data_IF_650852060874
#
_entry.id   IF_650852060874
#
_cell.length_a   1.000
_cell.length_b   1.000
_cell.length_c   1.000
_cell.angle_alpha   90.00
_cell.angle_beta   90.00
_cell.angle_gamma   90.00
#
_symmetry.space_group_name_H-M   'P 1'
#
loop_
_entity.id
_entity.type
_entity.pdbx_description
1 polymer ?
#
# COMPACT_ATOMS: atom_id res chain seq x y z
N UNK A 1 11.22 61.53 53.45
CA UNK A 1 10.37 61.12 52.74
C UNK A 1 10.05 60.74 51.14
N UNK A 2 11.16 60.84 50.19
CA UNK A 2 11.63 60.69 48.66
C UNK A 2 12.13 59.16 48.18
N UNK A 3 12.47 58.47 49.16
CA UNK A 3 13.22 57.14 49.01
C UNK A 3 12.65 56.35 48.65
N UNK A 4 10.81 55.93 49.62
CA UNK A 4 10.18 54.93 50.03
C UNK A 4 9.60 55.32 48.10
N UNK A 5 9.07 56.15 47.94
CA UNK A 5 8.44 56.28 46.35
C UNK A 5 9.05 55.62 45.20
N UNK A 6 10.41 55.59 45.29
CA UNK A 6 11.39 55.12 44.07
C UNK A 6 11.29 53.73 44.30
N UNK A 7 11.26 52.74 44.92
CA UNK A 7 11.32 51.28 45.52
C UNK A 7 9.93 51.35 45.10
N UNK A 8 8.72 51.64 45.27
CA UNK A 8 7.34 51.07 44.56
C UNK A 8 7.29 50.75 43.03
N UNK A 9 7.98 52.17 42.58
CA UNK A 9 7.97 51.61 41.07
C UNK A 9 8.78 51.22 40.41
N UNK A 10 9.75 50.62 41.12
CA UNK A 10 10.83 49.85 40.60
C UNK A 10 10.24 48.11 40.62
N UNK A 11 9.47 47.77 41.82
CA UNK A 11 8.73 46.67 42.68
C UNK A 11 7.90 46.21 41.47
N UNK A 12 6.58 47.73 41.01
CA UNK A 12 6.12 48.00 40.01
C UNK A 12 6.71 47.24 38.75
N UNK A 13 7.24 47.73 38.03
CA UNK A 13 8.25 47.45 36.76
C UNK A 13 8.61 46.02 37.01
N UNK A 14 9.46 45.51 38.37
CA UNK A 14 10.20 44.20 37.89
C UNK A 14 9.13 43.51 38.00
N UNK A 15 8.19 43.30 38.90
CA UNK A 15 7.00 42.50 38.81
C UNK A 15 5.81 42.30 37.31
N UNK A 16 5.90 43.28 36.61
CA UNK A 16 5.19 43.70 35.69
C UNK A 16 5.89 42.77 34.60
N UNK A 17 7.54 43.24 34.47
CA UNK A 17 8.58 42.40 33.80
C UNK A 17 8.30 40.83 33.95
N UNK A 18 7.99 40.36 35.36
CA UNK A 18 7.88 39.03 35.05
C UNK A 18 6.73 38.19 35.03
N UNK A 19 5.43 39.55 34.93
CA UNK A 19 3.94 38.27 34.69
C UNK A 19 4.35 38.95 32.89
N UNK A 20 5.30 39.31 32.07
CA UNK A 20 4.73 39.64 30.27
C UNK A 20 5.44 38.45 29.96
N UNK A 21 6.89 38.01 31.30
CA UNK A 21 7.88 37.10 30.83
C UNK A 21 7.43 35.56 30.74
N UNK A 22 6.32 35.63 31.41
CA UNK A 22 5.49 34.10 32.17
C UNK A 22 4.31 34.32 31.10
N UNK A 23 3.22 35.20 30.59
CA UNK A 23 2.59 35.24 29.78
C UNK A 23 3.14 34.64 28.19
N UNK A 24 4.05 35.71 27.77
CA UNK A 24 4.92 35.29 27.00
C UNK A 24 5.31 33.56 26.52
N UNK A 25 5.93 32.86 27.54
CA UNK A 25 6.01 31.66 27.73
C UNK A 25 5.30 30.48 27.45
N UNK A 26 3.95 30.87 28.39
CA UNK A 26 2.47 30.16 27.87
C UNK A 26 1.92 30.20 26.55
N UNK A 27 2.15 31.71 25.74
CA UNK A 27 1.84 31.63 24.42
C UNK A 27 2.78 30.81 23.38
N UNK A 28 3.84 30.61 24.02
CA UNK A 28 4.81 30.54 23.12
C UNK A 28 4.52 28.93 23.54
N UNK A 29 4.47 28.46 24.29
CA UNK A 29 4.07 26.79 24.44
C UNK A 29 3.14 26.33 23.87
N UNK A 30 1.98 27.37 24.19
CA UNK A 30 0.82 26.47 23.14
C UNK A 30 0.93 26.66 21.84
N UNK A 31 1.35 27.49 21.38
CA UNK A 31 1.69 27.74 19.74
C UNK A 31 2.56 26.80 19.21
N UNK A 32 3.89 26.33 20.10
CA UNK A 32 4.64 24.84 19.92
C UNK A 32 3.46 23.94 20.02
N UNK A 33 2.70 24.10 20.79
CA UNK A 33 1.88 22.45 21.11
C UNK A 33 0.53 22.11 20.20
N UNK A 34 0.47 23.16 19.56
CA UNK A 34 -0.53 23.60 18.42
C UNK A 34 -0.19 22.73 17.13
N UNK A 35 1.11 23.26 16.84
CA UNK A 35 2.04 22.90 15.70
C UNK A 35 2.48 21.42 15.51
N UNK A 36 2.78 20.75 16.63
CA UNK A 36 2.91 19.86 16.84
C UNK A 36 2.09 19.00 16.69
N UNK A 37 0.52 18.92 17.43
CA UNK A 37 -0.50 18.43 16.78
C UNK A 37 -1.06 18.31 15.57
N UNK A 38 -0.82 19.48 14.79
CA UNK A 38 -0.95 19.57 13.63
C UNK A 38 0.01 19.19 12.50
N UNK A 39 1.11 18.97 12.94
CA UNK A 39 2.26 17.77 12.16
C UNK A 39 1.70 16.61 12.78
N UNK A 40 1.25 16.18 13.89
CA UNK A 40 0.94 14.88 14.15
C UNK A 40 -0.16 14.37 13.27
N UNK A 41 -1.09 15.48 13.34
CA UNK A 41 -2.90 15.05 12.63
C UNK A 41 -2.02 14.98 10.45
N UNK A 42 -1.52 15.56 10.25
CA UNK A 42 -0.68 15.44 8.93
C UNK A 42 -0.19 14.12 8.56
N UNK A 43 1.18 13.78 9.80
CA UNK A 43 1.64 12.38 9.77
C UNK A 43 0.42 11.47 9.66
N UNK A 44 -0.61 11.54 10.55
CA UNK A 44 -1.63 10.77 10.53
C UNK A 44 -2.51 9.88 9.49
N UNK A 45 -2.89 11.54 8.14
CA UNK A 45 -3.04 11.32 7.19
C UNK A 45 -2.21 10.77 6.06
N UNK A 46 -0.79 11.02 6.00
CA UNK A 46 -0.02 10.58 5.22
C UNK A 46 0.19 8.91 5.20
N UNK A 47 0.00 8.83 6.74
CA UNK A 47 -0.05 6.98 7.40
C UNK A 47 -1.31 6.37 7.04
N UNK A 48 -2.54 6.48 6.37
CA UNK A 48 -3.32 5.83 6.33
C UNK A 48 -3.46 4.90 5.18
N UNK A 49 -2.99 3.47 5.38
CA UNK A 49 -3.12 2.27 4.16
C UNK A 49 -4.42 2.28 3.69
N UNK A 50 -4.43 2.63 2.39
CA UNK A 50 -5.92 2.47 1.59
C UNK A 50 -6.02 1.29 0.57
N UNK A 51 -6.29 1.17 0.16
CA UNK A 51 -7.15 0.20 -1.58
C UNK A 51 -6.14 1.06 -2.57
N UNK A 52 -5.01 0.39 -3.39
CA UNK A 52 -3.94 1.15 -4.68
C UNK A 52 -4.98 0.36 -5.28
N UNK A 53 -5.75 1.04 -6.50
CA UNK A 53 -6.53 0.92 -7.63
C UNK A 53 -5.75 1.21 -8.40
N UNK A 54 -4.94 -0.40 -9.28
CA UNK A 54 -4.61 0.39 -10.91
C UNK A 54 -5.86 0.71 -11.78
N UNK A 55 -4.86 1.86 -12.70
CA UNK A 55 -5.83 2.77 -13.47
C UNK A 55 -5.75 1.71 -14.91
N UNK A 56 -4.78 0.27 -15.19
CA UNK A 56 -4.73 -0.45 -16.37
C UNK A 56 -3.79 -1.64 -15.65
N UNK A 57 -4.06 -2.32 -16.60
CA UNK A 57 -2.90 -3.95 -16.96
C UNK A 57 -2.77 -4.21 -18.10
N UNK A 58 -1.79 -5.24 -18.53
CA UNK A 58 -1.28 -5.67 -18.99
C UNK A 58 -0.77 -7.36 -19.06
N UNK A 59 -1.32 -8.27 -19.13
CA UNK A 59 -1.02 -9.93 -19.39
C UNK A 59 -0.06 -10.31 -20.66
N UNK A 60 0.24 -11.32 -19.84
CA UNK A 60 1.39 -12.01 -21.48
C UNK A 60 0.39 -13.25 -22.54
N UNK A 61 -0.87 -13.37 -21.70
CA UNK A 61 -1.71 -13.88 -22.45
C UNK A 61 -3.05 -13.39 -21.76
N UNK A 62 -4.04 -13.72 -22.41
CA UNK A 62 -5.30 -13.68 -21.72
C UNK A 62 -6.38 -15.09 -22.10
N UNK A 63 -7.23 -15.72 -22.03
CA UNK A 63 -8.04 -16.83 -22.90
C UNK A 63 -9.23 -16.17 -23.56
N UNK A 64 -9.68 -14.83 -22.98
CA UNK A 64 -10.66 -13.93 -23.53
C UNK A 64 -10.60 -12.43 -23.14
N UNK A 65 -11.95 -11.99 -23.72
CA UNK A 65 -12.24 -10.69 -23.65
C UNK A 65 -12.85 -10.54 -21.82
N UNK A 66 -13.28 -11.52 -21.80
CA UNK A 66 -13.85 -11.44 -20.33
C UNK A 66 -13.30 -12.09 -18.82
N UNK A 67 -11.85 -13.35 -19.46
CA UNK A 67 -11.13 -13.02 -18.34
C UNK A 67 -9.56 -12.33 -18.62
N UNK A 68 -10.16 -11.12 -18.54
CA UNK A 68 -8.74 -10.12 -18.91
C UNK A 68 -8.22 -10.18 -17.64
N UNK A 69 -7.23 -9.21 -17.75
CA UNK A 69 -6.57 -9.17 -16.22
C UNK A 69 -7.09 -8.03 -15.76
N UNK A 70 -7.64 -7.03 -16.07
CA UNK A 70 -8.53 -5.90 -15.61
C UNK A 70 -9.83 -6.43 -14.22
N UNK A 71 -10.09 -7.51 -14.72
CA UNK A 71 -11.20 -8.74 -13.87
C UNK A 71 -10.47 -9.10 -12.23
N UNK A 72 -8.73 -8.31 -12.64
CA UNK A 72 -8.66 -9.21 -11.09
C UNK A 72 -8.85 -7.81 -9.81
N UNK A 73 -9.35 -6.95 -10.70
CA UNK A 73 -9.33 -5.84 -9.56
C UNK A 73 -10.74 -5.20 -9.75
N UNK A 74 -11.42 -4.62 -8.45
CA UNK A 74 -12.97 -3.83 -8.64
C UNK A 74 -13.68 -5.01 -8.74
N UNK A 75 -13.80 -6.11 -8.27
CA UNK A 75 -14.72 -7.07 -7.56
C UNK A 75 -15.79 -7.77 -8.45
N UNK A 76 -15.02 -8.21 -10.03
CA UNK A 76 -15.46 -9.00 -10.57
C UNK A 76 -15.21 -10.77 -10.66
N UNK A 77 -16.42 -11.00 -10.79
CA UNK A 77 -16.44 -12.72 -10.73
C UNK A 77 -15.78 -13.49 -11.77
N UNK A 78 -14.86 -13.11 -12.78
CA UNK A 78 -14.55 -14.05 -13.65
C UNK A 78 -12.87 -14.29 -13.61
N UNK A 79 -12.27 -13.19 -12.86
CA UNK A 79 -10.34 -13.13 -12.61
C UNK A 79 -9.86 -13.04 -13.65
N UNK A 80 -8.39 -13.93 -13.82
CA UNK A 80 -7.82 -13.52 -14.84
C UNK A 80 -7.40 -15.45 -15.29
N UNK A 81 -7.43 -15.81 -16.38
CA UNK A 81 -7.33 -16.89 -17.40
C UNK A 81 -6.21 -16.51 -18.37
N UNK A 82 -4.38 -17.63 -18.60
CA UNK A 82 -4.51 -17.68 -19.60
C UNK A 82 -4.88 -18.47 -20.85
N UNK A 83 -3.74 -17.89 -22.08
CA UNK A 83 -4.65 -18.60 -23.20
C UNK A 83 -3.56 -19.82 -23.50
N UNK A 84 -2.40 -19.89 -22.79
CA UNK A 84 -1.08 -20.78 -23.32
C UNK A 84 -0.75 -22.20 -22.95
N UNK A 85 -1.54 -22.99 -22.24
CA UNK A 85 -1.68 -24.06 -21.71
C UNK A 85 -0.43 -24.06 -20.60
N UNK A 86 0.05 -22.89 -20.50
CA UNK A 86 2.07 -23.54 -19.48
C UNK A 86 1.92 -22.01 -19.00
N UNK A 87 1.30 -22.57 -17.45
CA UNK A 87 0.99 -21.37 -16.12
C UNK A 87 2.61 -20.69 -16.33
N UNK A 88 3.87 -21.45 -16.44
CA UNK A 88 4.94 -20.71 -16.33
C UNK A 88 5.35 -20.06 -17.18
N UNK A 89 6.11 -18.74 -16.36
CA UNK A 89 6.50 -17.66 -17.57
C UNK A 89 5.18 -16.81 -18.05
N UNK A 90 4.10 -17.06 -17.26
CA UNK A 90 2.89 -16.02 -17.76
C UNK A 90 3.21 -14.75 -16.71
N UNK A 91 2.54 -13.72 -16.67
CA UNK A 91 2.91 -12.71 -16.63
C UNK A 91 1.62 -11.73 -16.20
N UNK A 92 1.49 -10.88 -15.00
CA UNK A 92 0.20 -9.41 -15.24
C UNK A 92 1.16 -8.45 -14.98
N UNK A 93 1.42 -7.02 -15.52
CA UNK A 93 1.75 -5.86 -15.27
C UNK A 93 0.62 -5.15 -14.87
N UNK A 94 1.10 -4.31 -13.63
CA UNK A 94 -0.26 -2.88 -13.37
C UNK A 94 0.17 -1.67 -13.05
N UNK A 95 -0.77 -1.07 -13.67
CA UNK A 95 -0.10 0.63 -14.09
C UNK A 95 -1.28 1.34 -12.98
N UNK A 96 -0.19 2.09 -12.11
CA UNK A 96 -1.15 2.73 -10.72
C UNK A 96 -0.74 4.47 -11.49
N UNK A 97 -2.06 5.11 -11.44
CA UNK A 97 -1.86 6.58 -12.12
C UNK A 97 -0.52 7.68 -11.58
N UNK A 98 -0.03 7.00 -10.37
CA UNK A 98 1.30 7.76 -9.94
C UNK A 98 1.92 6.76 -9.25
N UNK A 99 2.93 6.88 -8.81
CA UNK A 99 3.97 5.97 -7.88
C UNK A 99 3.38 5.67 -6.54
N UNK A 100 3.20 4.43 -6.13
CA UNK A 100 2.28 4.07 -4.53
C UNK A 100 3.52 3.33 -3.90
N UNK A 101 3.61 3.36 -2.63
CA UNK A 101 4.28 2.41 -2.30
C UNK A 101 3.12 0.76 -1.98
N UNK A 102 3.41 -0.18 -2.10
CA UNK A 102 2.93 -1.09 -1.60
C UNK A 102 2.98 -1.75 -0.59
N UNK A 103 2.31 -1.78 0.42
CA UNK A 103 2.65 -2.27 1.60
C UNK A 103 1.97 -3.95 1.52
N UNK A 104 0.93 -3.92 1.34
CA UNK A 104 0.03 -5.30 1.37
C UNK A 104 -0.59 -6.14 -0.31
N UNK A 105 -0.99 -6.94 -0.21
CA UNK A 105 -1.10 -7.76 -1.52
C UNK A 105 -1.74 -8.85 -0.88
N UNK A 106 -3.18 -8.35 -1.37
CA UNK A 106 -4.02 -9.67 -0.93
C UNK A 106 -4.81 -10.29 -2.21
N UNK A 107 -4.53 -11.91 -2.69
CA UNK A 107 -4.66 -12.60 -3.34
C UNK A 107 -5.46 -13.92 -3.68
N UNK A 108 -5.98 -13.69 -4.62
CA UNK A 108 -7.34 -15.08 -4.46
C UNK A 108 -7.42 -16.26 -5.62
N UNK A 109 -7.00 -17.09 -5.22
CA UNK A 109 -6.34 -18.07 -6.08
C UNK A 109 -8.41 -18.45 -6.91
N UNK A 110 -8.22 -19.02 -7.96
CA UNK A 110 -10.17 -18.89 -8.81
C UNK A 110 -10.63 -21.01 -8.40
N UNK A 111 -11.32 -20.21 -8.01
CA UNK A 111 -12.46 -21.68 -6.88
C UNK A 111 -13.92 -22.25 -7.79
N UNK A 112 -13.92 -22.76 -8.96
CA UNK A 112 -15.00 -22.97 -9.61
C UNK A 112 -15.82 -23.66 -8.15
N UNK A 113 -17.19 -23.74 -8.41
CA UNK A 113 -18.05 -24.29 -7.32
C UNK A 113 -17.83 -25.89 -7.57
N UNK A 114 -17.67 -25.92 -5.74
CA UNK A 114 -17.56 -27.69 -5.73
C UNK A 114 -16.54 -28.38 -6.24
N UNK A 115 -15.64 -27.71 -6.90
CA UNK A 115 -14.50 -28.87 -7.19
C UNK A 115 -13.20 -28.40 -6.13
N UNK A 116 -12.36 -29.22 -5.43
CA UNK A 116 -11.60 -28.88 -4.56
C UNK A 116 -10.22 -28.49 -5.42
N UNK A 117 -9.41 -27.50 -5.22
CA UNK A 117 -8.29 -26.69 -5.20
C UNK A 117 -7.75 -26.96 -7.20
N UNK A 118 -8.72 -26.27 -7.90
CA UNK A 118 -7.50 -26.39 -9.13
C UNK A 118 -6.77 -26.66 -9.63
N UNK A 119 -5.68 -27.41 -10.94
CA UNK A 119 -5.02 -28.26 -11.06
C UNK A 119 -4.20 -26.28 -11.41
N UNK A 120 -4.85 -24.93 -11.93
CA UNK A 120 -4.85 -24.74 -12.49
C UNK A 120 -4.73 -23.10 -11.98
N UNK A 121 -4.68 -23.83 -10.45
CA UNK A 121 -4.12 -22.13 -9.26
C UNK A 121 -2.64 -22.00 -9.18
N UNK A 122 -2.07 -20.78 -9.28
CA UNK A 122 -1.08 -20.66 -8.97
C UNK A 122 -0.60 -21.13 -7.50
N UNK A 123 0.92 -21.61 -7.88
CA UNK A 123 1.66 -21.32 -6.94
C UNK A 123 2.61 -21.06 -6.50
N UNK A 124 3.44 -20.68 -7.05
CA UNK A 124 4.92 -19.82 -6.58
C UNK A 124 4.46 -18.76 -7.52
N UNK A 125 4.64 -17.09 -6.65
CA UNK A 125 5.25 -16.28 -8.11
C UNK A 125 6.42 -15.34 -7.35
N UNK A 126 6.37 -14.25 -8.11
CA UNK A 126 7.01 -12.79 -8.08
C UNK A 126 5.85 -11.70 -8.21
N UNK A 127 6.60 -10.98 -7.01
CA UNK A 127 6.33 -9.42 -7.33
C UNK A 127 6.50 -8.86 -7.42
N UNK A 128 7.01 -8.37 -8.62
CA UNK A 128 8.46 -6.98 -9.44
C UNK A 128 7.92 -5.26 -8.92
N UNK A 129 8.06 -4.71 -8.69
CA UNK A 129 8.05 -3.00 -8.09
C UNK A 129 8.99 -2.54 -9.01
N UNK A 130 9.25 -2.16 -9.99
CA UNK A 130 9.78 -1.05 -11.12
C UNK A 130 9.54 0.20 -10.29
N UNK A 131 10.65 0.44 -8.87
CA UNK A 131 11.02 1.87 -8.71
C UNK A 131 12.33 2.59 -9.45
N UNK A 132 12.43 3.68 -8.81
CA UNK A 132 13.25 4.51 -9.38
C UNK A 132 14.87 4.44 -9.37
N UNK A 133 15.20 3.09 -8.65
CA UNK A 133 16.18 2.81 -8.06
C UNK A 133 16.80 1.60 -8.92
N UNK A 134 15.62 1.05 -9.25
CA UNK A 134 15.66 -0.41 -9.78
C UNK A 134 14.36 -1.09 -9.28
N UNK A 135 14.88 -2.28 -9.30
CA UNK A 135 13.64 -3.57 -9.45
C UNK A 135 13.90 -4.20 -8.27
N UNK A 136 12.76 -4.17 -7.36
CA UNK A 136 12.38 -5.12 -6.01
C UNK A 136 11.82 -6.07 -6.16
N UNK A 137 11.72 -7.30 -5.41
CA UNK A 137 11.33 -8.89 -5.90
C UNK A 137 11.23 -9.32 -4.72
N UNK A 138 9.62 -9.30 -4.33
CA UNK A 138 8.88 -10.25 -3.64
C UNK A 138 8.57 -11.73 -4.14
N UNK A 139 8.86 -12.16 -3.56
CA UNK A 139 9.07 -14.20 -3.81
C UNK A 139 8.06 -14.43 -2.47
N UNK A 140 6.77 -15.56 -3.07
CA UNK A 140 5.70 -15.85 -1.97
C UNK A 140 5.07 -17.18 -2.70
N UNK A 141 4.45 -18.02 -1.91
CA UNK A 141 3.39 -19.23 -2.23
C UNK A 141 2.68 -18.42 -2.19
N UNK A 142 1.26 -18.77 -2.78
CA UNK A 142 -0.71 -18.70 -2.67
C UNK A 142 -0.25 -20.07 -2.20
N UNK A 143 -1.16 -20.39 -1.46
CA UNK A 143 -1.91 -21.89 -1.11
C UNK A 143 -3.46 -22.22 -2.18
N UNK A 144 -3.39 -23.33 -2.03
CA UNK A 144 -4.34 -24.00 -3.18
C UNK A 144 -5.62 -23.85 -2.31
N UNK A 145 -5.82 -22.65 -2.24
CA UNK A 145 -7.34 -22.69 -1.50
C UNK A 145 -8.29 -21.51 -2.22
N UNK A 146 -9.54 -21.05 -1.73
CA UNK A 146 -10.23 -19.78 -2.02
C UNK A 146 -10.27 -19.18 -1.85
N UNK A 147 -9.59 -19.36 -0.38
CA UNK A 147 -9.84 -18.00 0.81
C UNK A 147 -8.88 -17.05 0.04
N UNK A 148 -9.27 -15.33 0.54
CA UNK A 148 -8.19 -14.58 0.20
C UNK A 148 -6.78 -15.02 1.20
N UNK A 149 -5.60 -14.57 0.87
CA UNK A 149 -4.70 -14.40 0.95
C UNK A 149 -3.48 -13.03 1.19
N UNK A 150 -3.29 -12.80 2.55
CA UNK A 150 -2.63 -11.52 2.84
C UNK A 150 -1.04 -11.75 2.67
N UNK A 151 -0.16 -10.98 1.84
CA UNK A 151 1.12 -10.78 1.61
C UNK A 151 1.50 -9.57 1.98
N UNK A 152 2.84 -9.27 2.85
CA UNK A 152 3.30 -8.20 3.60
C UNK A 152 4.04 -7.83 2.39
N UNK A 153 4.69 -7.14 1.62
CA UNK A 153 5.73 -6.89 0.83
C UNK A 153 6.33 -6.34 1.34
N UNK A 154 6.62 -5.53 2.23
CA UNK A 154 7.29 -4.39 3.12
C UNK A 154 8.38 -3.46 2.09
N UNK A 155 6.99 -3.09 0.87
CA UNK A 155 7.83 -2.69 0.32
C UNK A 155 7.63 -0.80 0.49
N UNK A 156 8.75 0.09 0.52
CA UNK A 156 8.70 1.40 0.92
C UNK A 156 8.88 1.96 -0.32
N UNK A 157 9.82 1.96 -1.17
CA UNK A 157 10.35 2.31 -2.22
C UNK A 157 8.66 2.26 -3.24
N UNK A 158 8.51 3.71 -3.84
CA UNK A 158 7.32 3.85 -4.23
C UNK A 158 7.66 3.58 -6.42
N UNK A 159 6.21 2.67 -6.58
CA UNK A 159 6.62 1.76 -7.83
C UNK A 159 5.52 1.99 -8.62
N UNK A 160 5.26 2.78 -10.00
CA UNK A 160 4.45 3.06 -11.15
C UNK A 160 3.71 1.61 -11.38
N UNK A 161 4.58 0.97 -11.72
CA UNK A 161 4.46 -0.37 -12.27
C UNK A 161 4.95 -1.36 -11.30
N UNK A 162 3.85 -2.45 -10.68
CA UNK A 162 3.83 -3.82 -10.64
C UNK A 162 3.48 -5.13 -11.18
N UNK A 163 4.46 -5.79 -11.51
CA UNK A 163 4.60 -7.23 -12.26
C UNK A 163 4.05 -8.34 -11.15
N UNK A 164 3.79 -9.24 -11.68
CA UNK A 164 2.94 -10.30 -11.32
C UNK A 164 3.66 -11.41 -12.09
N UNK A 165 4.88 -12.21 -11.89
CA UNK A 165 5.35 -13.21 -12.67
C UNK A 165 4.64 -14.38 -11.65
N UNK A 166 4.43 -15.62 -12.81
CA UNK A 166 4.01 -17.04 -12.56
C UNK A 166 5.34 -17.76 -12.24
N UNK A 167 5.42 -18.94 -11.46
CA UNK A 167 6.34 -18.72 -11.49
C UNK A 167 6.05 -20.55 -12.01
N UNK A 168 5.10 -21.11 -11.20
CA UNK A 168 4.60 -22.23 -11.55
C UNK A 168 2.73 -22.35 -10.80
N UNK A 169 2.43 -23.01 -11.12
CA UNK A 169 1.32 -24.06 -10.53
C UNK A 169 0.86 -25.30 -9.78
N UNK A 170 -0.14 -25.18 -9.39
CA UNK A 170 -0.30 -26.53 -8.52
C UNK A 170 -0.50 -28.01 -9.56
N UNK A 171 -0.74 -27.79 -10.88
CA UNK A 171 -0.14 -28.12 -11.80
C UNK A 171 0.92 -28.95 -11.65
N UNK A 172 1.12 -30.16 -11.10
CA UNK A 172 2.36 -31.47 -11.74
C UNK A 172 1.98 -31.87 -13.29
N UNK A 173 1.65 -31.74 -14.15
CA UNK A 173 1.66 -32.38 -15.55
C UNK A 173 1.93 -31.19 -16.64
N UNK A 174 2.09 -29.72 -15.94
CA UNK A 174 2.27 -28.70 -17.27
C UNK A 174 1.79 -28.62 -17.97
N UNK A 175 0.61 -28.48 -18.38
CA UNK A 175 -0.33 -28.63 -19.50
C UNK A 175 -1.59 -27.16 -19.51
N UNK A 176 -1.79 -27.46 -17.92
CA UNK A 176 -2.96 -26.69 -17.78
C UNK A 176 -3.03 -25.33 -17.67
N UNK A 177 -4.00 -24.06 -18.39
CA UNK A 177 -3.97 -22.46 -17.92
C UNK A 177 -3.67 -22.25 -16.30
N UNK A 178 -2.93 -20.84 -16.47
CA UNK A 178 -2.85 -20.51 -15.05
C UNK A 178 -4.55 -19.69 -14.66
N UNK A 179 -4.62 -19.85 -13.63
CA UNK A 179 -6.28 -19.18 -13.43
C UNK A 179 -6.22 -18.31 -11.88
N UNK A 180 -6.60 -16.77 -11.77
CA UNK A 180 -6.40 -16.24 -10.40
C UNK A 180 -7.49 -15.20 -10.65
N UNK A 181 -8.15 -15.90 -9.25
CA UNK A 181 -9.14 -14.77 -8.60
C UNK A 181 -9.48 -13.38 -9.00
N UNK A 182 -8.71 -13.08 -7.77
CA UNK A 182 -8.76 -11.88 -7.43
C UNK A 182 -7.23 -11.33 -7.23
N UNK A 183 -6.56 -10.17 -7.37
CA UNK A 183 -5.66 -9.12 -6.56
C UNK A 183 -6.05 -7.49 -6.31
N UNK A 184 -5.64 -7.77 -4.90
CA UNK A 184 -5.75 -5.84 -4.53
C UNK A 184 -4.24 -5.76 -3.79
N UNK A 185 -4.12 -4.22 -4.06
CA UNK A 185 -3.06 -3.59 -3.61
C UNK A 185 -3.43 -2.73 -2.41
N UNK A 186 -2.62 -2.84 -1.21
CA UNK A 186 -3.22 -1.91 0.25
C UNK A 186 -1.16 -1.10 0.47
N UNK A 187 -1.60 0.19 0.70
CA UNK A 187 -0.82 0.88 0.94
C UNK A 187 -0.61 2.54 0.71
N UNK A 188 0.25 3.10 0.28
CA UNK A 188 0.25 4.72 0.31
C UNK A 188 0.20 5.28 -1.11
N UNK A 189 -0.32 6.21 -1.28
CA UNK A 189 -0.26 6.96 -2.39
C UNK A 189 0.93 8.05 -2.35
N UNK A 190 1.46 8.45 -3.44
CA UNK A 190 3.06 9.69 -3.90
C UNK A 190 2.23 10.51 -3.09
#
# INVERSE_FOLDING_TARGET
MKTLKNNKNAILLFTLGILTGFLINVVLSEISHQKILEDIEALEEEMFIQVLTPINCTSSSQLNEYQGCENLYGYTSDGWEDNNQNCNDQWIEFEFSEPVAVEFVVMQNYAYEGLKAQKDSIKYFELIFKTENGENVFEETLQNTTDSQWFDTLQIEKSRFVRLNVISSYDTLGVDTCHLQSIDFYGYNG
#
